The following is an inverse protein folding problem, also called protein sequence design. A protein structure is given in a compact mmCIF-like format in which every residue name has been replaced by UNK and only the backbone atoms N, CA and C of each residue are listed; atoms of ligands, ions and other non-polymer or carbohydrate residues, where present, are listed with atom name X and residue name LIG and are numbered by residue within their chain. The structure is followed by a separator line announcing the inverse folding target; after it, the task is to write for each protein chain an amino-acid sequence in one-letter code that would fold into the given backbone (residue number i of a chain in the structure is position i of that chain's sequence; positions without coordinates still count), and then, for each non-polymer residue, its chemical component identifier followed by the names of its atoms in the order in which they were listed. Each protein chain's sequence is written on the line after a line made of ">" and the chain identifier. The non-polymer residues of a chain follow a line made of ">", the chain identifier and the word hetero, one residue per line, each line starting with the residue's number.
data_IF_203987166215
#
_entry.id   IF_203987166215
#
_cell.length_a   1.000
_cell.length_b   1.000
_cell.length_c   1.000
_cell.angle_alpha   90.00
_cell.angle_beta   90.00
_cell.angle_gamma   90.00
#
_symmetry.space_group_name_H-M   'P 1'
#
loop_
_entity.id
_entity.type
_entity.pdbx_description
1 polymer ?
#
# COMPACT_ATOMS: atom_id res chain seq x y z
N UNK A 1 -6.16 34.13 -48.75
CA UNK A 1 -5.38 34.25 -49.72
C UNK A 1 -4.09 35.25 -48.67
N UNK A 2 -3.15 34.40 -48.63
CA UNK A 2 -1.57 34.94 -48.73
C UNK A 2 -0.96 35.94 -47.89
N UNK A 3 -0.08 35.93 -47.10
CA UNK A 3 1.24 34.89 -46.93
C UNK A 3 2.03 35.31 -46.23
N UNK A 4 2.92 34.21 -45.80
CA UNK A 4 4.34 34.51 -44.92
C UNK A 4 5.28 35.57 -45.52
N UNK A 5 6.47 35.74 -44.62
CA UNK A 5 8.16 35.76 -45.04
C UNK A 5 8.42 36.98 -44.49
N UNK A 6 9.27 36.98 -43.37
CA UNK A 6 10.39 36.67 -42.95
C UNK A 6 11.32 36.62 -42.24
N UNK A 7 12.03 35.95 -41.43
CA UNK A 7 13.56 36.30 -40.60
C UNK A 7 14.00 37.50 -40.40
N UNK A 8 14.63 37.87 -39.14
CA UNK A 8 15.97 37.53 -39.03
C UNK A 8 16.50 38.74 -37.96
N UNK A 9 16.75 38.71 -36.77
CA UNK A 9 18.03 38.84 -35.44
C UNK A 9 17.84 40.44 -35.07
N UNK A 10 18.19 41.20 -34.50
CA UNK A 10 19.21 41.44 -33.17
C UNK A 10 18.96 41.56 -32.04
N UNK A 11 19.52 40.87 -31.12
CA UNK A 11 19.75 41.36 -30.12
C UNK A 11 18.39 42.37 -29.09
N UNK A 12 17.67 41.21 -27.95
CA UNK A 12 17.10 41.65 -26.55
C UNK A 12 17.38 40.76 -25.68
N UNK A 13 18.42 40.20 -25.19
CA UNK A 13 18.58 39.58 -24.01
C UNK A 13 17.74 39.68 -23.20
N UNK A 14 16.28 39.23 -23.04
CA UNK A 14 15.28 39.15 -22.05
C UNK A 14 15.48 38.21 -21.00
N UNK A 15 16.02 37.76 -20.48
CA UNK A 15 16.34 36.42 -19.05
C UNK A 15 15.04 35.90 -18.94
N UNK A 16 15.21 34.93 -19.78
CA UNK A 16 14.38 33.69 -19.04
C UNK A 16 13.90 33.26 -17.51
N UNK A 17 13.77 34.14 -16.59
CA UNK A 17 13.63 34.20 -15.56
C UNK A 17 12.47 33.02 -15.05
N UNK A 18 12.94 31.33 -15.00
CA UNK A 18 12.75 30.40 -14.73
C UNK A 18 11.85 31.25 -13.83
N UNK A 19 10.45 30.93 -13.74
CA UNK A 19 9.79 31.55 -12.52
C UNK A 19 9.64 29.87 -11.83
N UNK A 20 10.25 30.44 -10.58
CA UNK A 20 10.66 29.05 -8.91
C UNK A 20 9.44 29.34 -8.76
N UNK A 21 8.16 28.37 -9.24
CA UNK A 21 7.30 28.07 -8.21
C UNK A 21 7.26 27.56 -6.53
N UNK A 22 7.61 28.78 -6.22
CA UNK A 22 7.47 27.62 -4.89
C UNK A 22 5.98 26.98 -4.02
N UNK A 23 5.91 25.79 -3.87
CA UNK A 23 4.83 24.52 -3.49
C UNK A 23 4.46 25.17 -2.22
N UNK A 24 3.56 25.98 -1.80
CA UNK A 24 3.08 26.15 0.03
C UNK A 24 1.74 25.23 0.20
N UNK A 25 2.42 24.41 0.79
CA UNK A 25 1.73 23.43 1.35
C UNK A 25 0.63 24.12 2.69
N UNK A 26 -0.38 23.04 3.24
CA UNK A 26 -1.31 23.08 3.94
C UNK A 26 -1.88 24.51 3.94
N UNK A 27 -2.83 25.03 2.24
CA UNK A 27 -3.41 25.94 2.90
C UNK A 27 -2.59 27.36 2.70
N UNK A 28 -1.12 27.18 2.40
CA UNK A 28 -0.11 28.42 2.39
C UNK A 28 -0.32 28.93 1.01
N UNK A 29 -0.08 30.83 1.18
CA UNK A 29 -0.31 31.36 0.11
C UNK A 29 1.57 31.67 -0.83
N UNK A 30 1.57 31.57 -1.88
CA UNK A 30 2.90 31.93 -2.32
C UNK A 30 3.05 33.83 -2.32
N UNK A 31 4.03 33.95 -1.75
CA UNK A 31 3.78 35.69 -1.88
C UNK A 31 5.00 36.09 -2.22
N UNK A 32 5.27 37.16 -3.18
CA UNK A 32 6.94 37.77 -3.58
C UNK A 32 7.16 38.05 -2.32
N UNK A 33 8.70 38.23 -2.19
CA UNK A 33 9.81 38.79 -0.99
C UNK A 33 9.61 40.38 -1.54
N UNK A 34 9.82 40.97 -0.60
CA UNK A 34 10.34 42.78 -0.56
C UNK A 34 11.22 42.82 -1.44
N UNK A 35 12.09 42.30 -2.05
CA UNK A 35 13.03 42.42 -2.94
C UNK A 35 12.68 42.22 -4.45
N UNK A 36 11.54 41.43 -3.96
CA UNK A 36 11.27 41.01 -5.94
C UNK A 36 11.99 40.07 -6.30
N UNK A 37 12.77 38.87 -5.78
CA UNK A 37 13.76 38.28 -6.70
C UNK A 37 13.20 36.65 -6.23
N UNK A 38 12.46 36.70 -4.92
CA UNK A 38 12.15 35.07 -4.58
C UNK A 38 10.79 35.40 -4.05
N UNK A 39 9.81 34.04 -4.35
CA UNK A 39 9.05 33.63 -3.70
C UNK A 39 8.90 33.17 -2.40
N UNK A 40 8.08 33.42 -1.46
CA UNK A 40 7.93 32.47 0.03
C UNK A 40 6.86 32.53 0.03
N UNK A 41 6.30 31.73 1.29
CA UNK A 41 5.29 31.23 1.77
C UNK A 41 4.59 31.64 3.07
N UNK A 42 3.55 32.52 3.21
CA UNK A 42 2.58 32.93 4.27
C UNK A 42 1.81 31.67 4.48
N UNK A 43 1.86 31.46 5.76
CA UNK A 43 1.14 30.26 6.00
C UNK A 43 -0.48 30.49 7.20
N UNK A 44 -1.02 29.06 6.77
CA UNK A 44 -2.48 29.11 7.59
C UNK A 44 -2.00 28.90 8.85
N UNK A 45 -2.49 29.53 10.00
CA UNK A 45 -2.93 29.38 11.08
C UNK A 45 -2.62 28.10 11.62
N UNK A 46 -1.35 27.99 12.96
CA UNK A 46 -1.15 26.33 13.33
C UNK A 46 -0.63 25.97 12.15
N UNK A 47 0.57 26.08 10.80
CA UNK A 47 0.92 25.58 10.03
C UNK A 47 2.32 26.83 9.98
N UNK A 48 3.78 26.18 9.96
CA UNK A 48 5.11 26.60 10.21
C UNK A 48 6.00 26.13 8.95
N UNK A 49 7.17 26.24 8.76
CA UNK A 49 8.49 25.91 7.71
C UNK A 49 8.01 26.66 5.99
N UNK A 50 9.18 26.24 5.60
CA UNK A 50 9.96 27.44 4.52
C UNK A 50 8.38 26.85 2.87
N UNK A 51 7.56 26.02 3.85
CA UNK A 51 6.96 25.54 2.57
C UNK A 51 5.30 25.33 3.43
N UNK A 52 5.09 25.81 4.63
CA UNK A 52 3.93 25.80 5.57
C UNK A 52 3.98 23.78 5.68
N UNK A 53 5.02 23.71 5.43
CA UNK A 53 4.69 21.53 5.66
C UNK A 53 4.67 21.27 7.46
N UNK A 54 5.25 21.93 8.46
CA UNK A 54 5.11 21.76 9.74
C UNK A 54 3.66 21.84 10.27
N UNK A 55 2.66 21.03 10.67
CA UNK A 55 1.63 20.98 11.58
C UNK A 55 2.15 21.47 12.85
N UNK A 56 1.94 22.82 13.57
CA UNK A 56 2.10 23.09 15.38
C UNK A 56 1.33 22.50 16.34
N UNK A 57 -0.03 21.64 15.43
CA UNK A 57 -0.87 21.10 16.19
C UNK A 57 -0.70 20.19 16.22
N UNK A 58 0.27 19.28 15.74
CA UNK A 58 0.36 17.89 16.13
C UNK A 58 1.45 17.39 16.79
N UNK A 59 0.86 16.68 18.05
CA UNK A 59 1.95 16.74 19.37
C UNK A 59 2.23 15.00 19.08
N UNK A 60 1.76 14.39 18.38
CA UNK A 60 2.04 12.77 18.44
C UNK A 60 2.15 12.02 17.42
N UNK A 61 2.75 10.44 16.72
CA UNK A 61 2.77 10.26 15.73
C UNK A 61 1.96 8.04 15.43
N UNK A 62 0.94 8.80 14.84
CA UNK A 62 0.64 7.19 14.03
C UNK A 62 1.61 6.25 13.52
N UNK A 63 1.36 4.88 14.02
CA UNK A 63 2.49 3.84 13.20
C UNK A 63 4.02 4.13 13.57
N UNK A 64 4.93 4.19 12.55
CA UNK A 64 6.15 4.59 13.18
C UNK A 64 6.64 5.93 12.64
N UNK A 65 5.47 7.23 12.81
CA UNK A 65 6.07 8.21 12.26
C UNK A 65 6.49 8.64 11.25
N UNK A 66 6.10 8.10 9.75
CA UNK A 66 6.53 8.62 8.29
C UNK A 66 6.20 9.98 8.41
N UNK A 67 4.49 10.20 8.54
CA UNK A 67 3.77 11.34 7.79
C UNK A 67 3.69 11.80 9.17
N UNK A 68 4.66 12.02 10.29
CA UNK A 68 4.79 12.61 11.02
C UNK A 68 4.82 14.12 10.48
N UNK A 69 4.36 15.37 11.00
CA UNK A 69 4.96 16.68 10.46
C UNK A 69 4.67 17.46 11.43
N UNK A 70 4.72 17.33 12.74
CA UNK A 70 4.88 17.92 13.87
C UNK A 70 6.20 18.60 14.52
N UNK A 71 6.49 19.79 14.86
CA UNK A 71 7.36 20.50 15.57
C UNK A 71 8.11 19.65 16.28
N UNK A 72 7.97 18.74 17.01
CA UNK A 72 9.11 18.06 17.84
C UNK A 72 10.67 17.96 17.54
N UNK A 73 11.20 18.31 18.30
CA UNK A 73 13.18 18.38 18.00
C UNK A 73 13.84 18.27 18.86
N UNK A 74 13.38 17.43 19.72
CA UNK A 74 14.17 16.54 20.72
C UNK A 74 14.35 15.10 20.75
N UNK A 75 14.96 14.62 21.23
CA UNK A 75 15.65 13.16 20.99
C UNK A 75 15.11 12.67 22.13
N UNK A 76 14.50 11.14 22.19
CA UNK A 76 14.62 10.57 23.59
C UNK A 76 15.37 10.47 24.90
N UNK A 77 16.69 11.10 24.69
CA UNK A 77 17.56 11.16 25.26
C UNK A 77 17.49 12.47 25.95
N UNK A 78 16.70 13.55 25.61
CA UNK A 78 16.27 14.56 26.10
C UNK A 78 17.18 15.99 25.03
N UNK A 79 18.23 15.97 24.34
CA UNK A 79 19.23 16.04 23.30
C UNK A 79 18.04 16.80 22.49
N UNK A 80 19.04 17.78 21.93
CA UNK A 80 18.24 18.98 20.65
C UNK A 80 18.81 18.47 19.45
N UNK A 81 17.94 18.28 18.43
CA UNK A 81 17.59 17.77 17.27
C UNK A 81 18.71 18.34 16.18
N UNK A 82 19.73 18.10 15.17
CA UNK A 82 20.46 19.49 14.38
C UNK A 82 19.54 19.36 13.13
N UNK A 83 19.73 20.20 12.48
CA UNK A 83 19.42 20.86 11.42
C UNK A 83 19.66 19.43 10.19
N UNK A 84 18.22 19.61 9.40
CA UNK A 84 18.57 18.03 8.30
C UNK A 84 19.54 18.94 7.40
N UNK A 85 19.37 20.54 6.94
CA UNK A 85 19.87 20.61 5.92
C UNK A 85 21.47 21.30 6.37
N UNK A 86 21.92 21.12 7.76
CA UNK A 86 23.23 21.27 7.76
C UNK A 86 24.44 20.88 7.82
N UNK A 87 25.60 21.37 7.29
CA UNK A 87 26.96 20.63 6.32
C UNK A 87 27.14 19.80 7.53
N UNK A 88 27.11 19.14 8.87
CA UNK A 88 27.89 18.03 9.28
C UNK A 88 27.11 17.33 9.23
N UNK A 89 25.23 17.24 9.10
CA UNK A 89 24.15 16.29 8.82
C UNK A 89 24.69 15.74 7.07
N UNK A 90 24.68 16.65 6.57
CA UNK A 90 25.17 16.37 4.96
C UNK A 90 26.34 15.70 4.55
N UNK A 91 26.86 15.94 5.50
CA UNK A 91 28.55 15.01 5.23
C UNK A 91 27.98 13.72 5.67
N UNK A 92 27.08 13.50 6.72
CA UNK A 92 27.20 11.76 7.66
C UNK A 92 25.79 11.33 6.51
N UNK A 93 24.75 12.22 6.03
CA UNK A 93 23.83 11.94 5.50
C UNK A 93 23.67 10.81 4.24
N UNK A 94 22.61 9.71 4.31
CA UNK A 94 22.71 8.98 2.99
C UNK A 94 21.82 9.51 1.93
N UNK A 95 21.38 10.69 1.84
CA UNK A 95 20.48 11.51 1.10
C UNK A 95 20.83 12.96 0.21
N UNK A 96 20.78 12.26 -1.18
CA UNK A 96 20.58 13.27 -2.20
C UNK A 96 20.37 14.63 -1.61
N UNK A 97 21.44 15.75 -1.82
CA UNK A 97 21.44 16.89 -1.83
C UNK A 97 19.90 18.08 -1.73
N UNK A 98 18.92 16.76 -2.54
CA UNK A 98 17.53 17.55 -2.85
C UNK A 98 16.63 17.16 -2.00
N UNK A 99 16.74 16.25 -1.39
CA UNK A 99 15.61 15.22 -0.90
C UNK A 99 15.63 14.72 1.01
N UNK A 100 16.08 15.63 1.06
CA UNK A 100 16.23 16.00 2.78
C UNK A 100 14.91 16.43 3.21
N UNK A 101 14.79 16.29 4.67
CA UNK A 101 13.27 16.74 5.00
C UNK A 101 13.01 17.59 4.85
N UNK A 102 13.95 19.05 5.07
CA UNK A 102 14.04 20.41 4.90
C UNK A 102 14.81 21.24 5.40
N UNK A 103 14.29 22.32 5.81
CA UNK A 103 15.33 23.40 6.55
C UNK A 103 15.12 24.03 7.74
N UNK A 104 14.95 22.41 8.58
CA UNK A 104 14.30 22.61 10.28
C UNK A 104 14.97 21.12 11.02
N UNK A 105 14.58 21.67 12.00
CA UNK A 105 15.35 20.04 13.33
C UNK A 105 14.16 18.97 13.38
N UNK A 106 13.43 19.70 13.13
CA UNK A 106 11.95 18.83 13.66
C UNK A 106 12.46 17.40 13.42
N UNK A 107 12.24 16.50 14.09
CA UNK A 107 11.48 14.56 13.84
C UNK A 107 10.74 14.15 13.10
N UNK A 108 11.95 13.32 12.47
CA UNK A 108 11.48 12.98 10.96
C UNK A 108 11.41 11.88 10.87
N UNK A 109 10.80 11.04 10.31
CA UNK A 109 11.37 9.56 9.82
C UNK A 109 11.55 8.97 8.15
N UNK A 110 12.71 9.88 7.61
CA UNK A 110 12.69 9.46 6.49
C UNK A 110 13.11 7.98 5.73
N UNK A 111 13.95 7.63 6.53
CA UNK A 111 14.55 5.57 5.82
C UNK A 111 13.50 4.70 6.59
N UNK A 112 12.30 5.13 6.99
CA UNK A 112 11.54 3.70 7.26
C UNK A 112 11.74 3.19 8.92
N UNK A 113 12.56 4.08 9.91
CA UNK A 113 13.02 3.90 10.92
C UNK A 113 12.06 3.23 11.65
N UNK A 114 12.00 2.72 12.65
CA UNK A 114 11.12 1.93 14.09
C UNK A 114 10.01 3.24 14.55
N UNK A 115 10.73 4.13 14.48
CA UNK A 115 10.15 5.81 15.06
C UNK A 115 10.83 6.88 14.38
N UNK A 116 9.71 8.19 14.36
CA UNK A 116 10.61 9.10 14.08
C UNK A 116 11.82 9.28 15.10
N UNK A 117 12.78 10.11 13.90
CA UNK A 117 14.04 10.45 14.60
C UNK A 117 15.01 11.56 14.23
N UNK A 118 15.90 11.80 15.13
CA UNK A 118 16.56 13.23 14.12
C UNK A 118 18.28 12.96 14.48
N UNK A 119 18.87 13.41 14.26
CA UNK A 119 20.70 13.29 14.09
C UNK A 119 20.84 14.51 15.77
N UNK A 120 21.29 13.81 16.82
CA UNK A 120 22.15 14.89 17.83
C UNK A 120 23.44 14.51 17.81
N UNK A 121 24.20 16.11 18.56
CA UNK A 121 25.38 15.76 18.85
C UNK A 121 25.59 14.92 20.14
N UNK A 122 26.67 14.13 20.39
CA UNK A 122 27.27 13.65 21.28
C UNK A 122 28.44 14.37 21.50
N UNK A 123 29.02 13.70 22.71
CA UNK A 123 30.49 13.97 23.33
C UNK A 123 31.27 14.03 22.25
N UNK A 124 31.66 12.88 21.33
CA UNK A 124 32.35 12.07 20.09
C UNK A 124 31.45 11.82 19.02
N UNK A 125 30.73 12.45 18.63
CA UNK A 125 30.30 12.29 16.96
C UNK A 125 28.89 12.70 16.95
N UNK A 126 28.37 12.70 15.96
CA UNK A 126 26.97 12.55 15.60
C UNK A 126 26.22 11.49 15.07
N UNK A 127 24.92 11.35 16.14
CA UNK A 127 24.44 9.58 16.05
C UNK A 127 22.71 10.23 15.46
N UNK A 128 22.53 9.64 15.27
CA UNK A 128 21.11 9.31 14.83
C UNK A 128 20.39 8.34 16.54
N UNK A 129 19.01 9.11 17.00
CA UNK A 129 18.59 9.36 17.95
C UNK A 129 16.89 9.20 17.41
N UNK A 130 16.28 8.15 18.29
CA UNK A 130 14.81 8.24 18.31
C UNK A 130 14.09 9.31 19.02
N UNK A 131 13.42 10.00 18.51
CA UNK A 131 12.46 11.21 19.09
C UNK A 131 11.37 10.64 20.23
N UNK A 132 11.15 11.32 21.29
CA UNK A 132 10.00 10.93 22.19
C UNK A 132 8.88 11.88 21.81
N UNK A 133 8.17 11.25 20.88
CA UNK A 133 6.70 11.82 20.38
C UNK A 133 6.41 10.92 20.97
N UNK A 134 5.10 10.86 21.41
CA UNK A 134 3.75 10.15 21.85
C UNK A 134 2.93 9.61 20.61
N UNK A 135 2.51 8.32 20.99
CA UNK A 135 1.45 7.78 20.09
C UNK A 135 -0.06 8.48 20.74
N UNK A 136 -0.17 9.32 18.69
CA UNK A 136 -1.96 9.63 19.54
C UNK A 136 -2.84 8.70 20.15
N UNK A 137 -3.27 9.53 20.75
CA UNK A 137 -4.26 8.99 22.18
C UNK A 137 -5.47 8.73 20.97
N UNK A 138 -5.99 7.40 21.12
CA UNK A 138 -7.53 6.94 20.11
C UNK A 138 -8.34 7.73 21.32
N UNK A 139 -8.86 8.54 20.87
CA UNK A 139 -9.63 9.26 21.89
C UNK A 139 -10.95 8.38 21.60
N UNK A 140 -11.34 8.29 22.96
CA UNK A 140 -12.44 7.16 23.40
C UNK A 140 -13.57 7.90 23.50
N UNK A 141 -14.34 8.67 22.36
CA UNK A 141 -15.12 8.93 22.16
C UNK A 141 -16.83 8.13 22.81
N UNK A 142 -16.85 8.63 23.97
CA UNK A 142 -18.18 8.05 24.76
C UNK A 142 -19.11 8.13 23.76
N UNK A 143 -19.69 7.03 22.51
CA UNK A 143 -20.89 6.76 21.89
C UNK A 143 -21.51 5.64 22.88
N UNK A 144 -22.21 6.02 23.77
CA UNK A 144 -23.16 5.27 24.21
C UNK A 144 -23.31 4.20 23.77
N UNK A 145 -22.98 2.94 24.48
CA UNK A 145 -23.51 1.48 23.96
C UNK A 145 -25.14 1.62 23.56
N UNK A 146 -25.27 1.86 22.59
CA UNK A 146 -26.98 0.61 22.19
C UNK A 146 -26.34 -0.41 21.11
N UNK A 147 -25.58 -1.45 21.40
CA UNK A 147 -25.70 -3.00 20.90
C UNK A 147 -24.69 -3.04 19.54
N UNK A 148 -23.60 -2.71 19.66
CA UNK A 148 -23.08 -3.45 18.83
C UNK A 148 -22.90 -4.80 18.46
N UNK A 149 -23.82 -5.53 17.82
CA UNK A 149 -23.65 -7.30 17.53
C UNK A 149 -21.81 -7.52 17.39
N UNK A 150 -21.50 -8.38 18.07
CA UNK A 150 -20.42 -8.84 18.80
C UNK A 150 -20.23 -9.65 17.49
N UNK A 151 -20.18 -9.79 15.92
CA UNK A 151 -19.79 -10.81 15.09
C UNK A 151 -18.75 -10.26 13.85
N UNK A 152 -18.14 -10.86 13.80
CA UNK A 152 -17.44 -11.01 12.16
C UNK A 152 -18.07 -9.79 11.16
N UNK A 153 -18.11 -8.69 10.63
CA UNK A 153 -18.85 -8.11 9.29
C UNK A 153 -17.67 -7.81 8.31
N UNK A 154 -17.59 -8.21 7.35
CA UNK A 154 -16.57 -8.39 6.03
C UNK A 154 -17.07 -7.22 5.54
N UNK A 155 -15.55 -6.52 5.51
CA UNK A 155 -15.40 -4.90 4.16
C UNK A 155 -15.40 -4.10 4.92
N UNK A 156 -15.64 -4.36 6.05
CA UNK A 156 -15.22 -2.95 7.05
C UNK A 156 -14.21 -2.65 7.53
N UNK A 157 -13.17 -1.48 7.21
CA UNK A 157 -12.18 -1.14 7.68
C UNK A 157 -12.23 0.67 8.36
N UNK A 158 -11.40 1.00 9.45
CA UNK A 158 -11.20 2.10 9.61
C UNK A 158 -10.81 3.28 8.99
N UNK A 159 -11.66 4.06 8.34
CA UNK A 159 -11.33 5.10 7.13
C UNK A 159 -10.90 6.26 7.70
N UNK A 160 -9.21 6.67 7.50
CA UNK A 160 -8.11 7.23 7.99
C UNK A 160 -8.14 8.20 6.79
N UNK A 161 -8.89 9.59 6.46
CA UNK A 161 -8.22 10.69 5.10
C UNK A 161 -7.19 10.58 5.09
N UNK A 162 -6.33 10.20 4.02
CA UNK A 162 -5.39 10.08 3.35
C UNK A 162 -5.20 10.02 1.93
N UNK A 163 -4.34 10.92 1.29
CA UNK A 163 -4.57 11.37 -0.21
C UNK A 163 -3.59 10.03 -0.83
N UNK A 164 -3.85 9.21 -1.91
CA UNK A 164 -2.57 8.15 -2.09
C UNK A 164 -2.45 8.66 -3.46
N UNK A 165 -1.17 8.62 -4.01
CA UNK A 165 -0.39 8.69 -5.27
C UNK A 165 0.45 7.64 -5.49
N UNK A 166 0.45 6.81 -7.08
CA UNK A 166 1.66 6.16 -7.18
C UNK A 166 2.06 5.37 -6.68
N UNK A 167 1.55 3.61 -6.12
CA UNK A 167 2.21 3.31 -5.32
C UNK A 167 2.24 3.43 -3.95
N UNK A 168 2.35 3.81 -3.00
CA UNK A 168 2.30 4.26 -1.61
C UNK A 168 2.22 2.98 -0.90
N UNK A 169 2.89 3.81 0.48
CA UNK A 169 3.33 2.80 1.31
C UNK A 169 1.81 2.45 2.05
N UNK A 170 1.82 1.51 2.44
CA UNK A 170 0.19 1.04 3.11
C UNK A 170 0.45 0.38 4.62
N UNK A 171 -0.65 0.34 5.46
CA UNK A 171 -0.46 0.13 6.66
C UNK A 171 -1.33 -1.19 6.57
N UNK A 172 -1.18 -2.41 6.81
CA UNK A 172 -2.17 -3.42 7.63
C UNK A 172 -4.03 -2.99 7.91
N UNK A 173 -4.02 -1.70 8.58
CA UNK A 173 -4.88 -1.32 9.41
C UNK A 173 -5.58 -0.58 8.32
N UNK A 174 -5.23 -0.66 6.87
CA UNK A 174 -6.35 0.29 5.96
C UNK A 174 -6.64 -1.26 5.15
N UNK A 175 -6.01 -2.29 5.10
CA UNK A 175 -6.55 -3.62 4.66
C UNK A 175 -6.34 -4.87 5.26
N UNK A 176 -7.19 -4.55 6.19
CA UNK A 176 -7.08 -5.62 7.65
C UNK A 176 -7.42 -7.18 7.28
N UNK A 177 -7.66 -7.75 5.60
CA UNK A 177 -8.05 -8.41 5.25
C UNK A 177 -6.71 -9.16 4.75
N UNK A 178 -5.43 -8.49 4.79
CA UNK A 178 -4.03 -8.96 3.48
C UNK A 178 -3.63 -9.89 4.47
N UNK A 179 -3.66 -11.07 4.19
CA UNK A 179 -2.66 -12.37 4.37
C UNK A 179 -1.55 -12.27 3.93
N UNK A 180 -0.16 -12.96 4.65
CA UNK A 180 0.99 -12.96 4.12
C UNK A 180 1.65 -14.65 4.08
N UNK A 181 1.79 -15.15 3.01
CA UNK A 181 1.21 -16.64 2.93
C UNK A 181 3.42 -16.73 3.01
N UNK A 182 3.60 -17.32 4.16
CA UNK A 182 5.34 -18.02 3.70
C UNK A 182 5.69 -19.26 4.19
N UNK A 183 6.35 -19.81 3.06
CA UNK A 183 7.10 -21.27 2.90
C UNK A 183 8.53 -21.06 4.15
N UNK A 184 8.15 -21.58 5.00
CA UNK A 184 9.36 -21.69 6.84
C UNK A 184 9.66 -20.21 6.73
N UNK A 185 10.08 -19.62 6.33
CA UNK A 185 11.05 -18.07 6.76
C UNK A 185 10.65 -17.23 5.77
N UNK A 186 10.37 -17.63 4.42
CA UNK A 186 10.68 -16.79 3.68
C UNK A 186 9.30 -16.61 3.34
N UNK A 187 8.81 -15.16 2.76
CA UNK A 187 7.12 -15.02 1.77
C UNK A 187 7.62 -15.34 0.92
N UNK A 188 6.24 -16.01 0.47
CA UNK A 188 5.91 -16.79 -0.60
C UNK A 188 4.62 -15.82 -1.99
N UNK A 189 3.50 -15.64 -1.10
CA UNK A 189 2.62 -15.07 -1.31
C UNK A 189 1.41 -14.19 -1.08
N UNK A 190 0.82 -13.22 -1.44
CA UNK A 190 -0.17 -12.43 -0.53
C UNK A 190 -1.50 -13.41 -0.42
N UNK A 191 -2.48 -12.93 0.03
CA UNK A 191 -3.93 -13.80 0.57
C UNK A 191 -4.94 -12.97 0.96
N UNK A 192 -5.95 -13.36 1.03
CA UNK A 192 -7.17 -12.75 1.51
C UNK A 192 -7.66 -13.48 2.71
N UNK A 193 -8.23 -12.92 3.60
CA UNK A 193 -8.96 -13.12 4.83
C UNK A 193 -9.94 -13.15 4.96
N UNK A 194 -10.95 -14.21 4.00
CA UNK A 194 -12.52 -14.37 4.02
C UNK A 194 -13.27 -14.73 4.93
N UNK A 195 -12.98 -15.23 5.85
CA UNK A 195 -13.17 -16.01 7.44
C UNK A 195 -12.20 -16.16 8.36
N UNK A 196 -13.13 -16.16 9.64
CA UNK A 196 -12.21 -16.41 10.47
C UNK A 196 -11.01 -17.26 10.33
N UNK A 197 -11.58 -18.63 9.84
CA UNK A 197 -10.12 -19.74 9.21
C UNK A 197 -10.42 -19.70 8.12
N UNK A 198 -10.61 -18.93 6.99
CA UNK A 198 -10.13 -19.45 5.30
C UNK A 198 -9.41 -18.12 5.09
N UNK A 199 -8.23 -18.02 4.19
CA UNK A 199 -7.08 -17.76 3.41
C UNK A 199 -8.04 -17.81 1.53
N UNK A 200 -8.05 -17.21 1.32
CA UNK A 200 -8.30 -17.01 -0.47
C UNK A 200 -7.12 -16.53 -1.02
N UNK A 201 -6.68 -17.32 -1.87
CA UNK A 201 -4.83 -16.90 -2.65
C UNK A 201 -4.77 -17.77 -4.08
N UNK A 202 -3.98 -17.22 -4.57
CA UNK A 202 -3.67 -17.85 -5.57
C UNK A 202 -2.87 -19.40 -5.85
N UNK A 203 -3.52 -20.44 -7.08
CA UNK A 203 -3.09 -21.44 -6.79
C UNK A 203 -1.32 -21.86 -7.51
N UNK A 204 -1.15 -20.88 -8.05
CA UNK A 204 0.41 -21.06 -8.73
C UNK A 204 1.50 -20.72 -7.24
N UNK A 205 0.90 -19.92 -6.36
CA UNK A 205 1.93 -20.39 -5.04
C UNK A 205 1.96 -21.42 -4.43
N UNK A 206 1.94 -22.36 -4.84
CA UNK A 206 1.99 -23.89 -4.41
C UNK A 206 1.88 -24.62 -6.18
N UNK A 207 2.85 -24.82 -6.50
CA UNK A 207 3.62 -25.11 -7.26
C UNK A 207 3.64 -27.01 -7.84
N UNK A 208 3.93 -27.49 -6.20
CA UNK A 208 3.69 -28.80 -5.87
C UNK A 208 2.17 -29.49 -5.75
N UNK A 209 1.33 -28.20 -6.36
CA UNK A 209 0.05 -28.66 -6.08
C UNK A 209 -0.89 -29.79 -5.11
N UNK A 210 -1.34 -30.81 -5.04
CA UNK A 210 -1.99 -31.79 -3.89
C UNK A 210 -0.81 -32.27 -2.73
N UNK A 211 0.79 -32.33 -3.75
CA UNK A 211 1.49 -32.38 -3.18
C UNK A 211 2.21 -32.13 -2.37
N UNK A 212 2.00 -30.90 -2.03
CA UNK A 212 2.56 -29.47 -1.71
C UNK A 212 2.26 -29.69 0.58
N UNK A 213 3.72 -30.07 0.57
CA UNK A 213 4.01 -29.85 1.90
C UNK A 213 3.14 -28.51 2.41
N UNK A 214 2.16 -28.93 3.70
CA UNK A 214 1.16 -27.92 4.43
C UNK A 214 1.59 -27.55 5.62
N UNK A 215 2.61 -28.35 6.40
CA UNK A 215 3.10 -28.26 7.52
C UNK A 215 4.46 -27.19 7.25
N UNK A 216 4.80 -26.81 6.40
CA UNK A 216 6.01 -25.90 6.13
C UNK A 216 4.92 -24.60 5.58
N UNK A 217 3.74 -24.43 5.74
CA UNK A 217 2.93 -23.08 5.37
C UNK A 217 2.74 -22.41 6.64
N UNK A 218 2.89 -21.37 6.60
CA UNK A 218 2.51 -20.45 7.68
C UNK A 218 1.69 -19.22 6.87
N UNK A 219 0.30 -18.58 7.87
CA UNK A 219 0.07 -17.01 7.47
C UNK A 219 0.32 -16.69 8.52
N UNK A 220 0.22 -15.05 8.08
CA UNK A 220 0.48 -13.96 8.67
C UNK A 220 -1.10 -13.63 8.15
N UNK A 221 -1.60 -12.65 9.58
CA UNK A 221 -2.52 -11.77 9.21
C UNK A 221 -2.08 -10.56 10.35
N UNK A 222 -2.69 -9.28 10.22
CA UNK A 222 -2.37 -8.03 10.32
C UNK A 222 -0.82 -7.83 10.37
N UNK A 223 -0.42 -7.85 9.63
CA UNK A 223 1.45 -7.70 9.16
C UNK A 223 1.80 -6.42 8.45
N UNK A 224 2.40 -5.41 8.83
CA UNK A 224 3.11 -4.21 7.89
C UNK A 224 3.93 -4.61 7.50
N UNK A 225 5.24 -5.35 7.90
CA UNK A 225 6.33 -5.73 7.32
C UNK A 225 7.04 -6.92 7.20
N UNK A 226 7.53 -7.85 6.06
CA UNK A 226 7.84 -8.88 5.89
C UNK A 226 9.04 -9.59 7.19
N UNK A 227 9.83 -8.59 7.15
CA UNK A 227 11.04 -8.58 8.30
C UNK A 227 10.60 -8.19 9.61
N UNK A 228 9.78 -7.54 9.98
CA UNK A 228 8.94 -7.66 11.68
C UNK A 228 8.32 -8.17 12.20
N UNK A 229 8.24 -8.34 13.22
CA UNK A 229 6.79 -9.32 13.85
C UNK A 229 6.65 -7.97 14.74
N UNK A 230 5.52 -7.50 15.00
CA UNK A 230 4.35 -6.47 15.52
C UNK A 230 3.14 -7.99 16.75
N UNK A 231 4.15 -8.22 17.71
CA UNK A 231 3.51 -9.72 18.67
C UNK A 231 2.06 -9.07 19.00
N UNK A 232 1.49 -7.57 19.27
CA UNK A 232 0.74 -7.27 19.58
C UNK A 232 -0.39 -7.17 18.47
N UNK A 233 -0.17 -6.91 17.30
CA UNK A 233 -1.35 -7.06 16.15
C UNK A 233 -1.51 -7.90 15.05
N UNK A 234 0.04 -9.16 14.59
CA UNK A 234 0.29 -9.94 14.07
C UNK A 234 -0.45 -10.94 15.11
N UNK A 235 -0.91 -11.94 13.24
CA UNK A 235 -1.27 -13.35 14.52
C UNK A 235 -0.72 -14.35 13.23
N UNK A 236 -0.47 -15.15 13.70
CA UNK A 236 0.62 -16.22 12.69
C UNK A 236 -0.17 -17.75 13.10
N UNK A 237 -0.51 -18.35 12.03
CA UNK A 237 -1.11 -19.30 11.98
C UNK A 237 -0.23 -20.78 11.18
N UNK A 238 -0.95 -22.16 11.00
CA UNK A 238 -0.40 -23.05 10.43
C UNK A 238 -1.35 -23.35 9.40
N UNK A 239 -1.37 -23.65 8.15
CA UNK A 239 -2.22 -24.37 7.54
C UNK A 239 -2.84 -25.59 8.03
N UNK A 240 -3.74 -25.92 8.09
CA UNK A 240 -4.51 -27.22 8.47
C UNK A 240 -5.11 -28.30 7.07
N UNK A 241 -5.57 -27.37 6.19
CA UNK A 241 -6.24 -27.72 4.97
C UNK A 241 -5.76 -26.92 3.48
N UNK A 242 -5.51 -27.27 2.32
CA UNK A 242 -4.81 -26.80 1.69
C UNK A 242 -5.64 -27.15 0.08
N UNK A 243 -6.59 -26.04 -0.58
CA UNK A 243 -7.80 -26.61 -1.83
C UNK A 243 -7.09 -26.18 -2.82
N UNK A 244 -6.97 -26.80 -4.04
CA UNK A 244 -6.12 -25.76 -5.15
C UNK A 244 -7.53 -26.10 -6.18
N UNK A 245 -8.16 -24.99 -6.67
CA UNK A 245 -8.60 -25.23 -7.85
C UNK A 245 -8.85 -26.93 -8.77
N UNK A 246 -9.44 -27.78 -8.80
CA UNK A 246 -9.60 -28.87 -9.40
C UNK A 246 -9.33 -28.53 -11.15
N UNK A 247 -10.05 -27.52 -11.64
CA UNK A 247 -9.19 -27.27 -12.83
C UNK A 247 -8.10 -26.16 -13.04
N UNK A 248 -7.55 -26.12 -12.27
CA UNK A 248 -6.26 -25.38 -12.50
C UNK A 248 -5.07 -26.01 -12.93
N UNK A 249 -4.61 -25.56 -14.35
CA UNK A 249 -3.23 -26.13 -14.83
C UNK A 249 -2.55 -24.90 -15.33
N UNK A 250 -1.18 -25.19 -14.90
CA UNK A 250 -0.25 -24.11 -15.82
C UNK A 250 0.76 -24.66 -16.48
N UNK A 251 0.74 -26.25 -16.92
CA UNK A 251 1.46 -26.73 -18.20
C UNK A 251 1.65 -25.48 -19.15
N UNK A 252 0.47 -25.10 -19.46
CA UNK A 252 0.68 -23.99 -20.95
C UNK A 252 1.27 -22.57 -20.45
N UNK A 253 0.97 -22.06 -19.04
CA UNK A 253 1.25 -20.76 -18.69
C UNK A 253 -0.27 -19.76 -18.73
N UNK A 254 -0.94 -20.76 -19.07
CA UNK A 254 -2.37 -19.89 -19.11
C UNK A 254 -3.51 -19.03 -18.06
N UNK A 255 -2.43 -19.90 -16.64
CA UNK A 255 -2.71 -19.34 -14.56
C UNK A 255 -4.71 -19.30 -15.02
N UNK A 256 -5.26 -19.97 -16.14
CA UNK A 256 -6.64 -20.14 -15.68
C UNK A 256 -7.31 -21.11 -14.64
N UNK A 257 -8.05 -20.53 -13.95
CA UNK A 257 -8.32 -21.50 -12.76
C UNK A 257 -7.31 -20.88 -11.64
N UNK A 258 -6.75 -20.22 -11.81
CA UNK A 258 -5.32 -20.03 -10.07
C UNK A 258 -6.50 -18.98 -9.04
N UNK A 259 -6.57 -20.08 -8.56
CA UNK A 259 -7.23 -19.88 -6.78
C UNK A 259 -6.85 -20.90 -6.17
N UNK A 260 -6.79 -20.65 -4.94
CA UNK A 260 -6.75 -21.35 -3.50
C UNK A 260 -7.16 -21.15 -2.46
N UNK A 261 -7.68 -21.99 -1.77
CA UNK A 261 -7.87 -21.72 -0.13
C UNK A 261 -7.24 -22.34 0.64
N UNK A 262 -6.63 -21.80 1.82
CA UNK A 262 -6.12 -22.24 3.01
C UNK A 262 -6.83 -22.08 4.04
N UNK A 263 -6.61 -23.55 4.86
CA UNK A 263 -7.80 -23.30 6.28
C UNK A 263 -6.53 -23.39 7.32
N UNK A 264 -6.40 -22.11 8.12
CA UNK A 264 -5.97 -21.42 9.10
C UNK A 264 -6.18 -22.01 10.77
N UNK A 265 -5.00 -22.14 11.16
CA UNK A 265 -5.59 -22.62 12.53
C UNK A 265 -4.01 -22.15 13.28
N UNK A 266 -4.62 -21.90 14.84
CA UNK A 266 -3.32 -21.66 15.50
C UNK A 266 -2.85 -22.59 16.27
N UNK A 267 -1.80 -22.65 16.72
CA UNK A 267 -0.93 -23.53 17.47
C UNK A 267 -2.28 -24.46 18.87
N UNK A 268 -2.98 -23.65 18.98
CA UNK A 268 -4.68 -23.74 20.36
C UNK A 268 -5.65 -24.16 19.87
N UNK A 269 -5.34 -24.21 18.17
CA UNK A 269 -6.95 -24.54 17.20
C UNK A 269 -7.63 -23.79 17.39
N UNK A 270 -7.68 -22.75 17.51
CA UNK A 270 -8.68 -21.31 17.37
C UNK A 270 -8.20 -20.89 15.84
N UNK A 271 -9.25 -19.65 14.89
CA UNK A 271 -8.96 -19.22 13.74
C UNK A 271 -8.39 -17.70 14.42
N UNK A 272 -8.66 -16.85 13.39
CA UNK A 272 -8.27 -15.24 13.53
C UNK A 272 -9.44 -15.01 14.31
N UNK A 273 -8.32 -14.05 15.39
CA UNK A 273 -9.57 -12.82 16.03
C UNK A 273 -9.63 -11.60 15.76
N UNK A 274 -10.85 -11.09 15.28
CA UNK A 274 -10.92 -9.65 14.74
C UNK A 274 -10.17 -8.87 15.74
N UNK A 275 -9.73 -7.69 15.33
CA UNK A 275 -8.84 -6.37 15.74
C UNK A 275 -8.83 -5.04 14.72
N UNK A 276 -8.10 -4.35 14.87
CA UNK A 276 -8.19 -3.31 13.55
C UNK A 276 -7.49 -3.35 12.87
N UNK A 277 -6.42 -4.21 12.71
CA UNK A 277 -5.42 -4.73 11.33
C UNK A 277 -5.84 -5.96 11.32
N UNK A 278 -6.92 -7.06 11.22
CA UNK A 278 -7.41 -7.98 11.44
C UNK A 278 -9.06 -7.84 11.04
N UNK A 279 -9.46 -8.04 9.60
CA UNK A 279 -10.85 -8.55 9.86
C UNK A 279 -11.15 -9.21 8.25
N UNK A 280 -12.37 -9.64 7.90
CA UNK A 280 -12.75 -10.07 6.42
C UNK A 280 -13.15 -9.03 6.32
N UNK A 281 -12.54 -9.91 4.86
CA UNK A 281 -12.89 -9.36 3.12
C UNK A 281 -14.46 -9.85 2.75
N UNK A 282 -15.22 -9.15 2.02
CA UNK A 282 -16.45 -9.52 1.44
C UNK A 282 -16.05 -10.04 0.11
N UNK A 283 -16.93 -11.45 -0.14
CA UNK A 283 -16.90 -12.08 -1.33
C UNK A 283 -17.81 -11.50 -1.80
N UNK A 284 -17.87 -11.16 -3.57
CA UNK A 284 -18.83 -10.59 -4.13
C UNK A 284 -19.94 -11.73 -4.43
N UNK A 285 -20.85 -11.53 -4.82
CA UNK A 285 -22.15 -12.33 -5.25
C UNK A 285 -21.86 -12.99 -6.70
N UNK A 286 -22.23 -14.63 -6.42
CA UNK A 286 -22.04 -15.14 -7.44
C UNK A 286 -22.17 -14.41 -9.19
N UNK A 287 -20.92 -14.17 -10.14
CA UNK A 287 -21.33 -13.76 -11.53
C UNK A 287 -21.68 -12.07 -10.81
N UNK A 288 -21.41 -11.69 -10.18
CA UNK A 288 -21.48 -10.10 -10.09
C UNK A 288 -20.45 -9.56 -10.42
N UNK A 289 -20.69 -8.70 -11.61
CA UNK A 289 -19.74 -7.74 -12.06
C UNK A 289 -20.02 -6.37 -11.64
N UNK A 290 -18.59 -5.84 -11.68
CA UNK A 290 -18.08 -3.98 -11.71
C UNK A 290 -18.13 -3.57 -13.07
N UNK A 291 -18.70 -1.60 -13.36
CA UNK A 291 -18.58 -1.14 -14.50
C UNK A 291 -17.49 -0.93 -14.92
N UNK A 292 -17.12 -1.08 -16.18
CA UNK A 292 -15.36 -0.89 -16.91
C UNK A 292 -15.44 0.57 -15.97
N UNK A 293 -14.12 0.69 -15.65
CA UNK A 293 -13.59 1.87 -14.87
C UNK A 293 -13.60 1.92 -13.84
N UNK A 294 -14.31 1.38 -13.11
CA UNK A 294 -14.28 1.52 -11.41
C UNK A 294 -12.84 1.40 -10.72
N UNK A 295 -13.29 1.99 -10.07
CA UNK A 295 -11.58 2.31 -9.12
C UNK A 295 -11.83 1.29 -7.83
N UNK A 296 -10.43 0.48 -8.00
CA UNK A 296 -10.36 -0.25 -6.89
C UNK A 296 -8.71 -0.14 -6.29
N UNK A 297 -8.47 -1.23 -5.52
CA UNK A 297 -7.17 -0.66 -4.76
C UNK A 297 -6.63 -2.65 -4.69
N UNK A 298 -5.31 -2.56 -5.22
CA UNK A 298 -4.78 -3.58 -4.82
C UNK A 298 -3.47 -3.52 -3.68
N UNK A 299 -2.93 -4.57 -3.01
CA UNK A 299 -2.31 -4.35 -1.84
C UNK A 299 -1.42 -5.89 -1.82
N UNK A 300 -0.25 -5.64 -1.41
CA UNK A 300 0.69 -7.02 -1.46
C UNK A 300 2.12 -6.30 -0.51
N UNK A 301 2.94 -7.11 -0.54
CA UNK A 301 4.24 -7.01 -0.56
C UNK A 301 5.03 -7.19 -1.36
N UNK A 302 5.12 -7.13 -3.19
CA UNK A 302 5.45 -7.25 -3.87
C UNK A 302 6.44 -6.26 -4.10
N UNK A 303 7.74 -7.15 -5.72
CA UNK A 303 8.59 -5.80 -5.87
C UNK A 303 8.38 -4.27 -6.09
N UNK A 304 8.51 -3.52 -5.91
CA UNK A 304 8.64 -2.23 -6.14
C UNK A 304 8.80 -1.90 -7.79
N UNK A 305 9.29 -2.51 -8.32
CA UNK A 305 9.46 -2.02 -9.52
C UNK A 305 10.48 -3.52 -10.32
N UNK A 306 9.98 -3.29 -12.08
CA UNK A 306 10.68 -4.99 -12.25
C UNK A 306 11.99 -4.51 -12.27
N UNK A 307 12.80 -5.89 -12.10
CA UNK A 307 14.20 -6.27 -11.64
C UNK A 307 14.81 -5.78 -10.68
N UNK A 308 14.53 -5.73 -9.35
CA UNK A 308 14.64 -5.66 -8.12
C UNK A 308 14.82 -7.11 -7.77
N UNK A 309 16.21 -7.14 -7.17
CA UNK A 309 16.26 -8.64 -6.62
C UNK A 309 15.67 -9.44 -5.12
N UNK A 310 14.51 -8.03 -4.54
CA UNK A 310 14.20 -7.97 -3.19
C UNK A 310 12.67 -7.18 -3.16
N UNK A 311 11.78 -8.46 -2.40
CA UNK A 311 11.03 -7.74 -1.91
C UNK A 311 10.58 -6.72 -1.39
N UNK A 312 9.16 -5.53 -1.36
CA UNK A 312 9.46 -4.35 -0.82
C UNK A 312 8.90 -5.42 0.77
N UNK A 313 9.52 -4.76 1.86
CA UNK A 313 9.63 -5.10 3.26
C UNK A 313 8.12 -4.77 3.96
N UNK A 314 7.69 -3.84 2.83
CA UNK A 314 6.61 -2.93 3.98
C UNK A 314 5.09 -3.15 3.00
N UNK A 315 3.96 -3.35 3.33
CA UNK A 315 2.60 -3.51 2.46
C UNK A 315 2.43 -2.25 1.64
N UNK A 316 2.68 -2.24 0.14
CA UNK A 316 2.22 -1.30 -0.82
C UNK A 316 0.76 -1.43 -0.88
N UNK A 317 -0.07 -0.32 -1.39
CA UNK A 317 -1.19 0.05 -2.30
C UNK A 317 -1.11 0.37 -3.43
N UNK A 318 -1.71 0.30 -4.48
CA UNK A 318 -1.85 0.63 -5.77
C UNK A 318 -3.40 1.04 -5.98
N UNK A 319 -3.98 2.06 -6.64
CA UNK A 319 -5.46 2.40 -7.27
C UNK A 319 -5.06 1.55 -8.88
N UNK A 320 -6.09 1.23 -9.13
CA UNK A 320 -6.30 0.70 -10.55
C UNK A 320 -7.45 0.96 -10.65
N UNK A 321 -8.01 1.30 -11.63
CA UNK A 321 -9.36 1.28 -12.47
C UNK A 321 -9.68 -0.38 -13.45
N UNK A 322 -10.45 -0.89 -13.54
CA UNK A 322 -11.00 -2.04 -14.07
C UNK A 322 -11.28 -1.86 -15.69
N UNK A 323 -10.53 -2.88 -16.27
CA UNK A 323 -10.80 -2.37 -17.91
C UNK A 323 -11.53 -3.77 -18.49
N UNK A 324 -12.49 -3.21 -19.19
CA UNK A 324 -12.99 -4.23 -20.09
C UNK A 324 -12.81 -5.27 -20.50
N UNK A 325 -13.69 -6.44 -20.62
CA UNK A 325 -12.86 -8.02 -21.72
C UNK A 325 -12.18 -7.87 -22.98
N UNK A 326 -13.19 -6.75 -23.35
CA UNK A 326 -12.79 -7.01 -25.16
C UNK A 326 -11.76 -5.83 -25.35
N UNK A 327 -10.94 -5.33 -24.23
CA UNK A 327 -9.77 -4.47 -24.10
C UNK A 327 -8.32 -5.39 -23.99
N UNK A 328 -8.70 -5.79 -22.85
CA UNK A 328 -7.98 -6.76 -22.21
C UNK A 328 -7.47 -8.15 -23.11
N UNK A 329 -8.46 -8.47 -24.23
CA UNK A 329 -8.16 -9.75 -24.89
C UNK A 329 -7.92 -9.20 -25.69
N UNK A 330 -7.79 -7.96 -26.61
CA UNK A 330 -7.76 -7.13 -27.83
C UNK A 330 -5.76 -7.67 -28.13
N UNK A 331 -5.85 -7.65 -29.20
CA UNK A 331 -4.29 -8.19 -30.29
C UNK A 331 -3.17 -7.61 -29.27
N UNK A 332 -3.51 -6.14 -29.32
CA UNK A 332 -2.76 -4.82 -28.49
C UNK A 332 -2.13 -5.61 -27.30
N UNK A 333 -2.79 -6.01 -26.57
CA UNK A 333 -2.76 -6.28 -25.43
C UNK A 333 -2.73 -7.95 -24.84
N UNK A 334 -3.44 -8.67 -24.92
CA UNK A 334 -2.63 -10.22 -24.42
C UNK A 334 -3.34 -11.22 -25.38
N UNK A 335 -4.46 -10.51 -26.03
CA UNK A 335 -5.35 -11.76 -27.24
C UNK A 335 -6.21 -12.72 -26.92
N UNK A 336 -5.47 -13.82 -27.08
CA UNK A 336 -6.54 -15.58 -26.49
C UNK A 336 -5.99 -15.32 -25.29
N UNK A 337 -4.92 -14.84 -24.61
CA UNK A 337 -5.03 -15.64 -23.01
C UNK A 337 -5.33 -15.61 -22.26
N UNK A 338 -6.61 -14.10 -22.45
CA UNK A 338 -7.58 -13.94 -21.31
C UNK A 338 -8.78 -14.81 -21.38
N UNK A 339 -9.26 -15.17 -20.38
CA UNK A 339 -10.74 -15.91 -19.99
C UNK A 339 -11.70 -15.73 -19.61
N UNK A 340 -12.70 -15.86 -19.45
CA UNK A 340 -13.85 -15.47 -18.89
C UNK A 340 -13.71 -14.96 -17.10
N UNK A 341 -12.54 -16.15 -17.08
CA UNK A 341 -12.36 -16.32 -15.61
C UNK A 341 -11.06 -15.34 -14.92
N UNK A 342 -11.22 -14.47 -16.00
CA UNK A 342 -10.03 -13.63 -15.24
C UNK A 342 -10.37 -11.67 -15.60
N UNK A 343 -9.80 -11.19 -14.88
CA UNK A 343 -10.30 -9.58 -14.70
C UNK A 343 -8.74 -9.02 -15.30
N UNK A 344 -8.95 -7.58 -15.86
CA UNK A 344 -7.88 -7.13 -16.21
C UNK A 344 -7.68 -5.45 -15.17
N UNK A 345 -6.67 -4.84 -15.10
CA UNK A 345 -7.00 -3.44 -14.46
C UNK A 345 -5.68 -2.99 -14.37
N UNK A 346 -5.52 -1.91 -14.42
CA UNK A 346 -4.47 -0.77 -14.67
C UNK A 346 -4.56 0.72 -13.83
N UNK A 347 -3.22 0.42 -13.10
CA UNK A 347 -3.41 2.52 -13.07
C UNK A 347 -3.54 3.42 -13.85
N UNK A 348 -4.29 4.81 -13.46
CA UNK A 348 -4.72 5.63 -14.78
C UNK A 348 -3.57 6.20 -15.45
N UNK A 349 -2.61 5.80 -14.95
CA UNK A 349 -1.32 6.74 -15.43
C UNK A 349 -0.53 5.51 -15.60
N UNK A 350 -0.12 4.46 -15.99
CA UNK A 350 0.28 3.26 -16.20
C UNK A 350 1.34 3.41 -15.15
N UNK A 351 1.68 4.28 -14.01
CA UNK A 351 2.77 4.45 -13.20
C UNK A 351 2.82 3.40 -12.00
N UNK A 352 2.06 2.74 -11.92
CA UNK A 352 1.54 1.19 -11.02
C UNK A 352 0.85 0.48 -11.23
N UNK A 353 1.00 -1.00 -11.26
CA UNK A 353 0.20 -2.55 -11.35
C UNK A 353 1.11 -3.55 -10.17
N UNK A 354 0.47 -4.72 -10.26
CA UNK A 354 0.63 -5.55 -8.97
C UNK A 354 1.84 -6.41 -9.74
N UNK A 355 3.12 -6.06 -8.71
CA UNK A 355 4.06 -6.98 -9.43
C UNK A 355 4.52 -8.21 -8.87
N UNK A 356 5.35 -8.73 -9.28
CA UNK A 356 5.94 -9.98 -9.11
C UNK A 356 6.23 -10.41 -7.37
N UNK A 357 5.46 -10.49 -6.39
CA UNK A 357 5.42 -10.86 -4.86
C UNK A 357 4.08 -10.45 -4.43
N UNK A 358 3.10 -9.65 -5.03
CA UNK A 358 1.66 -9.44 -5.10
C UNK A 358 0.81 -10.44 -5.40
N UNK A 359 1.80 -11.41 -5.66
CA UNK A 359 0.66 -13.23 -6.29
C UNK A 359 -0.23 -13.62 -4.82
N UNK A 360 -1.07 -13.65 -5.27
CA UNK A 360 -2.35 -14.07 -4.34
C UNK A 360 -2.78 -13.18 -3.66
N UNK A 361 -2.04 -12.10 -3.46
CA UNK A 361 -3.07 -10.50 -2.79
C UNK A 361 -4.11 -10.51 -3.32
N UNK A 362 -5.02 -9.13 -2.75
CA UNK A 362 -6.27 -8.87 -3.07
C UNK A 362 -6.69 -7.42 -3.63
N UNK A 363 -7.50 -8.04 -4.97
CA UNK A 363 -7.91 -6.60 -5.66
C UNK A 363 -9.37 -6.43 -4.93
N UNK A 364 -9.33 -5.49 -4.46
CA UNK A 364 -10.36 -5.11 -3.66
C UNK A 364 -10.84 -3.75 -4.37
N UNK A 365 -12.51 -3.83 -4.54
CA UNK A 365 -13.20 -2.55 -4.88
C UNK A 365 -14.41 -2.54 -4.06
N UNK A 366 -14.75 -0.98 -3.70
CA UNK A 366 -15.24 -0.48 -3.11
C UNK A 366 -16.95 -0.22 -3.23
N UNK A 367 -17.95 -1.44 -2.85
CA UNK A 367 -19.09 -1.33 -3.20
C UNK A 367 -19.96 -0.65 -1.94
N UNK A 368 -20.66 0.79 -2.01
CA UNK A 368 -21.04 1.27 -1.12
C UNK A 368 -20.42 1.67 0.14
N UNK A 369 -20.82 0.68 1.30
CA UNK A 369 -20.30 1.24 2.71
C UNK A 369 -19.46 0.25 2.62
N UNK A 370 -19.16 -1.16 2.06
CA UNK A 370 -18.49 -2.26 2.14
C UNK A 370 -17.42 -2.26 0.90
N UNK A 371 -16.54 -3.00 1.64
CA UNK A 371 -15.18 -3.53 0.42
C UNK A 371 -15.49 -5.11 0.16
N UNK A 372 -14.67 -5.32 -1.16
CA UNK A 372 -14.99 -6.90 -1.59
C UNK A 372 -14.03 -6.98 -2.50
N UNK A 373 -13.60 -8.32 -2.16
CA UNK A 373 -12.72 -9.13 -3.18
C UNK A 373 -12.59 -9.41 -4.57
N UNK A 374 -12.82 -9.24 -5.51
CA UNK A 374 -13.01 -9.15 -6.60
C UNK A 374 -11.88 -9.45 -7.62
N UNK A 375 -10.94 -9.68 -7.47
CA UNK A 375 -10.02 -10.16 -7.86
C UNK A 375 -8.85 -10.87 -6.83
N UNK A 376 -8.14 -11.99 -7.20
CA UNK A 376 -7.20 -12.10 -6.75
C UNK A 376 -5.58 -12.20 -8.01
N UNK A 377 -4.96 -11.56 -7.21
CA UNK A 377 -3.35 -11.19 -7.82
C UNK A 377 -2.96 -12.65 -8.72
N UNK A 378 -2.86 -12.18 -9.47
CA UNK A 378 -2.32 -14.11 -10.90
C UNK A 378 -0.79 -13.74 -11.41
N UNK A 379 -1.41 -12.90 -12.58
CA UNK A 379 0.03 -13.12 -13.40
C UNK A 379 0.10 -11.63 -14.00
N UNK A 380 1.12 -10.90 -14.75
CA UNK A 380 1.18 -9.92 -15.67
C UNK A 380 2.35 -10.00 -16.28
N UNK A 381 2.48 -9.21 -17.78
CA UNK A 381 3.82 -8.88 -17.97
C UNK A 381 4.59 -7.84 -17.94
N UNK A 382 5.71 -7.76 -16.57
CA UNK A 382 6.47 -7.08 -16.47
C UNK A 382 5.42 -5.93 -15.06
N UNK A 383 5.83 -5.09 -14.99
CA UNK A 383 5.51 -4.41 -13.91
C UNK A 383 5.07 -2.88 -14.51
N UNK A 384 3.80 -2.57 -14.36
CA UNK A 384 3.55 -1.42 -15.10
C UNK A 384 3.98 -1.30 -16.42
N UNK A 385 3.89 -1.71 -17.61
CA UNK A 385 3.99 -1.73 -18.73
C UNK A 385 3.14 -1.42 -19.65
N UNK A 386 3.03 -0.29 -20.30
CA UNK A 386 1.98 0.13 -21.49
C UNK A 386 1.33 -0.82 -22.25
N UNK A 387 0.50 -1.42 -22.52
CA UNK A 387 -0.74 -2.22 -23.11
C UNK A 387 -0.42 -3.80 -22.23
N UNK A 388 0.40 -3.83 -20.81
CA UNK A 388 0.38 -4.70 -19.87
C UNK A 388 -0.25 -5.06 -18.53
N UNK A 389 -1.53 -4.73 -18.70
CA UNK A 389 -2.27 -4.50 -17.35
C UNK A 389 -2.24 -5.46 -16.32
N UNK A 390 -2.20 -5.68 -14.82
CA UNK A 390 -2.23 -6.79 -14.18
C UNK A 390 -3.46 -7.77 -14.73
N UNK A 391 -3.15 -8.93 -14.79
CA UNK A 391 -4.32 -10.13 -14.73
C UNK A 391 -4.84 -10.53 -13.27
N UNK A 392 -5.96 -10.66 -13.06
CA UNK A 392 -6.37 -11.46 -11.76
C UNK A 392 -7.29 -12.39 -12.31
N UNK A 393 -7.46 -13.32 -11.34
CA UNK A 393 -8.72 -14.03 -10.74
C UNK A 393 -9.68 -13.77 -10.67
N UNK A 394 -11.03 -13.58 -11.42
CA UNK A 394 -12.62 -13.31 -11.03
C UNK A 394 -13.22 -14.03 -10.24
N UNK A 395 -13.12 -13.45 -9.08
CA UNK A 395 -13.52 -14.50 -7.42
C UNK A 395 -14.83 -14.55 -7.87
N UNK A 396 -16.15 -13.93 -8.28
CA UNK A 396 -17.73 -13.74 -8.35
C UNK A 396 -17.60 -14.86 -9.42
N UNK A 397 -16.94 -15.44 -9.96
CA UNK A 397 -16.46 -16.59 -10.45
C UNK A 397 -16.83 -17.81 -10.25
N UNK A 398 -16.02 -18.07 -8.90
CA UNK A 398 -15.63 -19.35 -7.55
C UNK A 398 -16.62 -18.77 -6.78
N UNK A 399 -17.37 -18.32 -6.49
CA UNK A 399 -18.29 -18.26 -5.12
C UNK A 399 -18.52 -19.45 -4.63
N UNK A 400 -19.60 -20.61 -5.68
CA UNK A 400 -19.84 -21.57 -5.36
C UNK A 400 -18.80 -22.36 -4.68
N UNK A 401 -17.94 -22.62 -5.89
CA UNK A 401 -16.62 -23.27 -5.12
C UNK A 401 -15.87 -22.60 -3.43
N UNK A 402 -15.97 -21.81 -3.25
CA UNK A 402 -15.44 -21.27 -2.18
C UNK A 402 -16.79 -21.37 -1.09
N UNK A 403 -17.99 -21.22 -1.50
CA UNK A 403 -18.85 -22.05 -0.57
C UNK A 403 -18.65 -23.42 -0.33
N UNK A 404 -18.62 -24.74 -1.35
CA UNK A 404 -18.26 -25.81 -0.85
C UNK A 404 -17.30 -26.56 -0.27
N UNK A 405 -16.03 -25.66 -0.74
CA UNK A 405 -14.86 -25.75 0.11
C UNK A 405 -14.64 -25.50 1.26
N UNK A 406 -15.33 -24.39 1.45
CA UNK A 406 -15.68 -23.87 3.07
C UNK A 406 -16.57 -23.87 4.09
N UNK A 407 -17.58 -24.73 3.48
CA UNK A 407 -18.65 -24.99 4.50
C UNK A 407 -19.36 -24.12 5.02
N UNK A 408 -19.25 -22.47 4.54
CA UNK A 408 -19.76 -21.43 5.09
C UNK A 408 -21.31 -21.19 4.67
N UNK A 409 -22.13 -20.81 4.70
CA UNK A 409 -24.04 -20.42 4.95
C UNK A 409 -23.55 -19.23 3.65
N UNK A 410 -22.89 -18.58 3.82
CA UNK A 410 -23.21 -17.10 3.17
C UNK A 410 -21.41 -16.28 3.35
N UNK A 411 -21.59 -15.93 1.66
CA UNK A 411 -19.66 -14.98 1.82
C UNK A 411 -20.15 -13.36 2.23
N UNK A 412 -21.09 -13.23 2.13
CA UNK A 412 -21.45 -11.47 2.04
C UNK A 412 -22.05 -11.01 3.57
#
# INVERSE_FOLDING_TARGET
>A
MAGFCLLSLILAVVALTVCVTVLCLNGGTSVLSPSGRHMLCFCADGFSGSNCETDESISCFDGIGLHYRGPVSKSASGRECLEWDSESVREIGVYPKNLGPGRHNHCRNPDYSRRAWCYVRTASRIMKEDCDIPRCAKDHGSDSLTGVQSGWQCGQREERNMKVVGGALSSVARHPWMAAVARGRAFTCGGSLISPCWVLTAAHCFPDGTKTSIHKISVFVGRNAINETDAQREQEFRVSELFIHEHFDNTDGNYNHDIALLKIRSPDGRCAKESSSVKTVCIPEAHQSLSVGTSCEVTGYGREQEGLWYYSQYLREAKVNLLSEDVCSSKAYYGNMITDNMLCARSPDWSADACKGDSGGPLVCRVRDRVFLFGVVSWGEGCSRQFRPGVYTKVSNYYNWILEKTGLSSLS
#
